data_IF_050743345650
#
_entry.id   IF_050743345650
#
_cell.length_a   1.000
_cell.length_b   1.000
_cell.length_c   1.000
_cell.angle_alpha   90.00
_cell.angle_beta   90.00
_cell.angle_gamma   90.00
#
_symmetry.space_group_name_H-M   'P 1'
#
loop_
_entity.id
_entity.type
_entity.pdbx_description
1 polymer ?
#
# COMPACT_ATOMS: atom_id res chain seq x y z
N UNK A 1 11.16 24.03 1.37
CA UNK A 1 12.67 23.89 0.40
C UNK A 1 12.13 23.31 -0.81
N UNK A 2 12.91 23.79 -1.65
CA UNK A 2 12.82 23.49 -3.17
C UNK A 2 13.61 22.25 -3.44
N UNK A 3 13.09 21.43 -4.07
CA UNK A 3 13.71 20.18 -4.48
C UNK A 3 14.15 19.53 -6.17
N UNK A 4 15.19 19.32 -6.33
CA UNK A 4 15.39 18.47 -7.42
C UNK A 4 16.03 17.35 -7.61
N UNK A 5 15.08 16.57 -8.11
CA UNK A 5 15.54 14.96 -8.04
C UNK A 5 15.60 14.56 -9.67
N UNK A 6 16.68 13.41 -9.41
CA UNK A 6 16.69 12.41 -10.52
C UNK A 6 16.51 11.00 -10.41
N UNK A 7 15.96 10.30 -11.37
CA UNK A 7 15.04 8.98 -11.34
C UNK A 7 16.32 8.32 -11.94
N UNK A 8 16.35 7.10 -11.74
CA UNK A 8 17.34 6.18 -11.73
C UNK A 8 19.39 6.48 -11.51
N UNK A 9 19.49 7.16 -10.60
CA UNK A 9 20.80 7.13 -10.00
C UNK A 9 21.05 5.60 -9.14
N UNK A 10 22.43 5.70 -9.39
CA UNK A 10 22.98 4.16 -8.72
C UNK A 10 24.36 5.25 -8.22
N UNK A 11 24.44 4.62 -6.71
CA UNK A 11 25.82 4.83 -5.58
C UNK A 11 26.72 3.52 -5.98
N UNK A 12 27.94 3.71 -6.00
CA UNK A 12 29.16 3.17 -6.03
C UNK A 12 30.11 3.08 -5.46
N UNK A 13 30.48 1.68 -4.24
CA UNK A 13 31.56 2.44 -3.22
C UNK A 13 32.12 0.59 -3.96
N UNK A 14 33.54 1.06 -4.34
CA UNK A 14 34.36 0.14 -4.51
C UNK A 14 33.55 -0.94 -5.67
N UNK A 15 33.38 -2.53 -5.14
CA UNK A 15 32.95 -3.03 -5.90
C UNK A 15 31.00 -3.40 -6.01
N UNK A 16 30.94 -3.13 -4.36
CA UNK A 16 29.58 -2.79 -4.59
C UNK A 16 28.53 -1.41 -5.39
N UNK A 17 27.34 -2.06 -5.48
CA UNK A 17 26.36 -0.85 -6.39
C UNK A 17 25.23 -0.52 -5.30
N UNK A 18 24.88 0.17 -5.10
CA UNK A 18 23.46 0.22 -4.38
C UNK A 18 22.01 0.98 -5.30
N UNK A 19 21.00 0.74 -5.43
CA UNK A 19 20.17 1.23 -6.17
C UNK A 19 19.54 2.30 -5.08
N UNK A 20 19.22 3.35 -5.82
CA UNK A 20 18.26 4.63 -5.29
C UNK A 20 17.24 4.81 -5.78
N UNK A 21 16.64 5.06 -4.90
CA UNK A 21 15.05 5.16 -5.22
C UNK A 21 14.95 6.38 -5.59
N UNK A 22 15.42 7.35 -4.41
CA UNK A 22 15.37 8.59 -4.83
C UNK A 22 16.24 9.69 -4.64
N UNK A 23 16.84 10.21 -5.52
CA UNK A 23 18.21 10.86 -5.30
C UNK A 23 17.82 12.51 -5.85
N UNK A 24 17.94 12.85 -4.73
CA UNK A 24 17.36 14.69 -4.92
C UNK A 24 18.39 15.54 -4.05
N UNK A 25 18.91 17.03 -5.02
CA UNK A 25 19.06 18.08 -4.61
C UNK A 25 18.47 18.83 -3.14
N UNK A 26 18.32 19.35 -2.10
CA UNK A 26 17.76 19.63 -1.66
C UNK A 26 18.71 20.78 -0.53
N UNK A 27 17.48 21.57 0.58
CA UNK A 27 18.08 22.57 0.88
C UNK A 27 18.17 22.17 2.73
N UNK A 28 18.47 22.81 3.12
CA UNK A 28 19.48 22.47 4.84
C UNK A 28 17.65 21.84 5.40
N UNK A 29 16.61 22.89 5.16
CA UNK A 29 15.80 23.05 5.66
C UNK A 29 14.80 21.75 5.87
N UNK A 30 15.31 21.22 4.91
CA UNK A 30 14.17 19.74 4.13
C UNK A 30 14.47 18.58 5.58
N UNK A 31 15.72 19.01 6.46
CA UNK A 31 15.15 18.53 8.34
C UNK A 31 13.88 18.16 8.80
N UNK A 32 13.84 19.52 8.45
CA UNK A 32 12.44 19.95 9.67
C UNK A 32 11.57 19.41 9.07
N UNK A 33 11.44 19.74 7.42
CA UNK A 33 9.93 19.63 7.19
C UNK A 33 9.66 18.37 6.89
N UNK A 34 10.20 17.47 6.56
CA UNK A 34 10.08 16.08 6.73
C UNK A 34 10.24 15.37 7.84
N UNK A 35 10.60 15.51 8.79
CA UNK A 35 10.96 15.21 9.82
C UNK A 35 12.18 13.95 10.11
N UNK A 36 12.94 13.91 9.18
CA UNK A 36 14.20 13.39 8.95
C UNK A 36 15.33 13.12 10.06
N UNK A 37 15.66 12.23 10.69
CA UNK A 37 16.25 12.27 11.61
C UNK A 37 17.69 11.58 11.26
N UNK A 38 18.68 12.28 11.73
CA UNK A 38 20.22 11.64 11.65
C UNK A 38 21.22 10.21 12.71
N UNK A 39 21.21 9.43 12.27
CA UNK A 39 21.71 8.44 13.15
C UNK A 39 23.21 8.47 13.13
N UNK A 40 24.12 9.26 12.41
CA UNK A 40 25.22 9.00 12.78
C UNK A 40 26.06 10.22 11.59
N UNK A 41 26.89 10.93 12.12
CA UNK A 41 27.19 12.17 11.34
C UNK A 41 26.20 13.38 11.45
N UNK A 42 26.37 14.08 10.34
CA UNK A 42 25.46 15.40 10.68
C UNK A 42 24.80 15.68 9.13
N UNK A 43 23.80 16.73 8.83
CA UNK A 43 23.55 16.99 7.73
C UNK A 43 24.39 18.41 7.48
N UNK A 44 24.19 18.72 5.73
CA UNK A 44 24.74 19.74 5.18
C UNK A 44 23.94 21.19 5.89
N UNK A 45 25.09 21.89 5.83
CA UNK A 45 24.97 23.35 6.02
C UNK A 45 24.54 24.59 4.89
N UNK A 46 23.82 25.39 4.80
CA UNK A 46 23.54 26.30 3.66
C UNK A 46 24.94 27.02 3.16
N UNK A 47 25.90 26.97 4.17
CA UNK A 47 27.83 27.40 3.16
C UNK A 47 27.52 26.26 2.32
N UNK A 48 27.64 24.71 2.63
CA UNK A 48 28.24 23.85 1.98
C UNK A 48 27.05 23.85 0.27
N UNK A 49 25.90 24.18 1.05
CA UNK A 49 24.72 24.29 -0.59
C UNK A 49 25.52 25.70 -1.42
N UNK A 50 25.77 26.79 -0.51
CA UNK A 50 25.81 27.90 -1.87
C UNK A 50 27.36 27.75 -2.11
N UNK A 51 28.04 26.76 -1.55
CA UNK A 51 29.49 26.54 -1.84
C UNK A 51 29.58 25.11 -3.60
N UNK A 52 28.13 24.88 -2.98
CA UNK A 52 28.21 23.41 -3.94
C UNK A 52 28.84 22.11 -3.67
N UNK A 53 29.44 21.70 -2.52
CA UNK A 53 30.24 21.14 -2.14
C UNK A 53 29.89 19.83 -2.33
N UNK A 54 31.14 18.58 -2.54
CA UNK A 54 30.21 17.72 -3.15
C UNK A 54 29.94 16.50 -1.80
N UNK A 55 29.14 17.08 -1.35
CA UNK A 55 29.05 16.17 0.05
C UNK A 55 27.16 15.81 -0.20
N UNK A 56 27.91 14.25 0.65
CA UNK A 56 25.73 13.96 0.54
C UNK A 56 25.90 12.79 1.97
N UNK A 57 24.04 12.33 2.39
CA UNK A 57 23.78 12.20 3.21
C UNK A 57 23.05 10.95 3.00
N UNK A 58 23.31 9.49 3.50
CA UNK A 58 22.53 8.37 3.09
C UNK A 58 21.73 8.13 3.57
N UNK A 59 20.68 7.37 2.76
CA UNK A 59 19.90 6.73 3.70
C UNK A 59 20.48 5.31 4.01
N UNK A 60 19.85 4.94 5.31
CA UNK A 60 20.19 3.43 5.99
C UNK A 60 20.04 2.31 5.14
N UNK A 61 19.38 2.64 4.31
CA UNK A 61 19.43 1.21 3.48
C UNK A 61 20.38 0.94 2.45
N UNK A 62 20.71 2.05 2.33
CA UNK A 62 21.98 2.13 1.31
C UNK A 62 23.33 2.29 1.94
N UNK A 63 23.42 2.88 2.88
CA UNK A 63 24.51 2.69 3.70
C UNK A 63 24.99 1.23 3.71
N UNK A 64 23.72 0.21 4.50
CA UNK A 64 24.07 -1.22 4.94
C UNK A 64 23.94 -2.03 3.50
N UNK A 65 24.08 -1.44 2.24
CA UNK A 65 24.06 -1.87 0.82
C UNK A 65 25.85 -1.63 0.73
N UNK A 66 26.03 -0.77 0.78
CA UNK A 66 27.44 -0.30 0.54
C UNK A 66 28.67 -0.24 1.45
N UNK A 67 28.76 -0.28 2.86
CA UNK A 67 29.53 -0.75 3.48
C UNK A 67 29.08 -2.27 4.12
N UNK A 68 27.99 -2.41 4.60
CA UNK A 68 27.88 -3.65 5.37
C UNK A 68 27.30 -3.01 6.88
N UNK A 69 26.28 -4.35 7.48
CA UNK A 69 26.68 -4.79 8.53
C UNK A 69 28.39 -4.78 9.12
N UNK A 70 28.19 -4.72 10.66
CA UNK A 70 29.24 -5.16 11.20
C UNK A 70 28.68 -6.64 11.68
N UNK A 71 29.76 -7.82 12.29
CA UNK A 71 29.34 -9.02 11.74
C UNK A 71 29.08 -9.72 13.11
N UNK A 72 29.83 -8.81 14.36
CA UNK A 72 29.69 -9.18 15.83
C UNK A 72 29.00 -8.36 16.33
N UNK A 73 28.44 -6.83 16.06
CA UNK A 73 27.26 -5.81 16.45
C UNK A 73 26.06 -5.82 15.84
N UNK A 74 26.17 -6.46 14.51
CA UNK A 74 24.92 -6.63 14.21
C UNK A 74 24.47 -4.63 13.27
N UNK A 75 25.10 -4.07 13.54
CA UNK A 75 25.37 -2.23 13.51
C UNK A 75 25.99 -1.85 12.13
N UNK A 76 25.62 -0.77 11.46
CA UNK A 76 25.62 -0.78 10.17
C UNK A 76 27.45 0.37 10.73
N UNK A 77 28.41 -0.43 9.47
CA UNK A 77 29.30 -0.01 9.67
C UNK A 77 29.52 1.61 9.16
N UNK A 78 30.37 2.56 10.13
CA UNK A 78 29.89 4.15 9.79
C UNK A 78 30.47 4.45 8.43
N UNK A 79 29.81 4.79 7.50
CA UNK A 79 30.51 5.53 6.60
C UNK A 79 30.49 6.91 6.09
N UNK A 80 30.69 7.39 7.19
CA UNK A 80 31.44 8.78 7.35
C UNK A 80 32.87 8.99 7.21
N UNK A 81 33.10 10.30 6.36
CA UNK A 81 34.36 10.23 5.58
C UNK A 81 34.75 9.49 4.57
N UNK A 82 34.07 8.71 4.01
CA UNK A 82 34.44 7.91 2.67
C UNK A 82 33.75 8.25 1.40
N UNK A 83 34.42 8.53 0.63
CA UNK A 83 34.28 8.81 -0.73
C UNK A 83 33.43 7.59 -1.42
N UNK A 84 32.04 7.92 -1.62
CA UNK A 84 31.10 7.18 -2.82
C UNK A 84 30.71 7.56 -4.25
N UNK A 85 30.73 6.87 -5.64
CA UNK A 85 30.30 7.38 -6.09
C UNK A 85 28.80 7.54 -6.84
N UNK A 86 28.56 8.58 -7.59
CA UNK A 86 27.06 8.73 -7.48
C UNK A 86 27.11 9.18 -9.17
N UNK A 87 26.41 8.43 -9.57
CA UNK A 87 26.41 8.11 -11.50
C UNK A 87 27.89 8.64 -11.66
N UNK A 88 29.09 8.62 -11.66
CA UNK A 88 30.23 8.51 -11.96
C UNK A 88 31.10 10.08 -11.08
N UNK A 89 30.19 11.03 -10.55
CA UNK A 89 30.61 11.81 -9.81
C UNK A 89 30.88 11.07 -8.09
N UNK A 90 32.65 11.62 -7.40
CA UNK A 90 32.85 11.17 -6.52
C UNK A 90 31.68 11.94 -5.20
N UNK A 91 31.40 11.65 -4.33
CA UNK A 91 30.75 12.69 -2.95
C UNK A 91 31.37 12.11 -1.71
N UNK A 92 31.20 12.91 -0.55
CA UNK A 92 31.82 12.67 0.56
C UNK A 92 30.69 12.35 1.55
N UNK A 93 30.61 11.13 2.38
CA UNK A 93 29.57 10.79 2.95
C UNK A 93 29.91 11.80 3.87
N UNK A 94 28.80 12.31 4.80
CA UNK A 94 28.94 13.30 5.87
C UNK A 94 27.64 12.80 7.23
N UNK A 95 26.68 11.83 6.40
CA UNK A 95 25.52 11.49 7.58
C UNK A 95 24.74 10.70 6.95
N UNK A 96 23.83 9.89 7.91
CA UNK A 96 23.27 8.60 7.54
C UNK A 96 22.24 8.91 8.44
N UNK A 97 20.57 9.05 7.47
CA UNK A 97 19.41 9.05 8.30
C UNK A 97 19.46 7.71 9.13
N UNK A 98 18.56 8.34 10.28
CA UNK A 98 18.16 6.84 11.15
C UNK A 98 17.10 6.12 10.35
N UNK A 99 17.07 4.50 10.28
CA UNK A 99 15.83 3.74 9.87
C UNK A 99 14.97 3.90 10.13
N UNK A 100 13.95 3.95 9.26
CA UNK A 100 12.46 3.94 9.17
C UNK A 100 12.05 2.27 8.87
N UNK A 101 11.65 2.28 9.74
CA UNK A 101 10.69 0.39 10.44
C UNK A 101 9.32 0.72 10.86
N UNK A 102 8.39 -0.37 10.02
CA UNK A 102 7.33 -0.82 10.48
C UNK A 102 7.30 -1.53 12.08
N UNK A 103 6.81 -2.00 13.32
CA UNK A 103 7.07 -2.57 14.20
C UNK A 103 7.14 -4.27 13.75
N UNK A 104 6.24 -4.61 12.79
CA UNK A 104 6.44 -5.93 12.25
C UNK A 104 8.00 -5.69 11.66
N UNK A 105 8.22 -4.88 10.44
CA UNK A 105 9.43 -5.25 10.28
C UNK A 105 10.74 -4.96 10.90
N UNK A 106 10.58 -4.13 11.90
CA UNK A 106 11.40 -5.16 13.36
C UNK A 106 11.61 -5.85 13.72
N UNK A 107 10.88 -6.29 14.43
CA UNK A 107 10.27 -7.86 14.77
C UNK A 107 10.77 -8.86 13.74
N UNK A 108 10.83 -8.71 12.42
CA UNK A 108 11.51 -9.50 11.32
C UNK A 108 12.97 -9.45 11.07
N UNK A 109 13.24 -8.49 11.69
CA UNK A 109 14.78 -7.84 11.25
C UNK A 109 15.22 -8.53 12.27
N UNK A 110 15.09 -8.27 13.59
CA UNK A 110 15.44 -8.69 14.89
C UNK A 110 15.28 -10.58 15.05
N UNK A 111 14.50 -11.15 14.17
CA UNK A 111 14.21 -12.13 13.89
C UNK A 111 15.04 -12.84 13.22
N UNK A 112 15.21 -12.17 12.49
CA UNK A 112 16.24 -12.81 11.04
C UNK A 112 17.91 -12.64 11.44
N UNK A 113 18.09 -11.83 12.40
CA UNK A 113 19.12 -11.39 13.12
C UNK A 113 19.58 -12.19 14.08
N UNK A 114 18.42 -13.20 15.00
CA UNK A 114 18.60 -13.79 15.94
C UNK A 114 19.34 -15.39 15.21
N UNK A 115 18.15 -15.72 13.90
CA UNK A 115 18.60 -17.14 13.23
C UNK A 115 20.16 -17.04 12.60
N UNK A 116 20.25 -15.76 11.94
CA UNK A 116 21.90 -15.44 11.35
C UNK A 116 23.29 -15.73 12.35
N UNK A 117 22.57 -15.50 13.76
CA UNK A 117 23.84 -15.81 14.85
C UNK A 117 23.67 -17.76 15.07
N UNK A 118 22.93 -17.95 15.12
CA UNK A 118 22.61 -19.52 15.27
C UNK A 118 23.09 -20.45 14.45
N UNK A 119 23.07 -19.87 12.98
CA UNK A 119 23.25 -20.78 11.81
C UNK A 119 24.57 -20.66 11.39
N UNK A 120 25.75 -21.57 11.43
CA UNK A 120 27.31 -21.47 10.73
C UNK A 120 26.83 -22.41 9.59
N UNK A 121 26.27 -21.66 8.19
CA UNK A 121 26.18 -22.02 7.31
C UNK A 121 26.44 -21.04 6.07
N UNK A 122 26.68 -20.85 4.78
CA UNK A 122 26.82 -20.09 3.56
C UNK A 122 25.41 -19.17 3.41
N UNK A 123 25.37 -17.66 3.76
CA UNK A 123 24.41 -17.04 3.33
C UNK A 123 23.82 -17.44 1.96
N UNK A 124 22.45 -18.00 1.73
CA UNK A 124 21.45 -18.02 0.28
C UNK A 124 20.84 -16.72 0.83
N UNK A 125 21.44 -15.75 -0.06
CA UNK A 125 21.39 -14.34 -0.83
C UNK A 125 19.77 -15.00 -1.57
N UNK A 126 18.78 -14.95 -1.02
CA UNK A 126 17.54 -14.83 -1.83
C UNK A 126 16.79 -13.99 -2.01
N UNK A 127 17.48 -13.29 -3.26
CA UNK A 127 17.35 -12.20 -3.30
C UNK A 127 16.22 -12.06 -4.45
N UNK A 128 15.38 -13.26 -4.66
CA UNK A 128 14.21 -13.34 -4.84
C UNK A 128 12.82 -12.96 -4.67
N UNK A 129 12.07 -11.64 -4.37
CA UNK A 129 10.71 -11.77 -3.39
C UNK A 129 10.43 -11.16 -2.47
N UNK A 130 10.80 -9.72 -3.16
CA UNK A 130 10.10 -8.80 -2.40
C UNK A 130 9.86 -7.22 -3.39
N UNK A 131 9.38 -7.08 -4.62
CA UNK A 131 9.90 -6.01 -5.46
C UNK A 131 8.12 -5.38 -5.28
N UNK A 132 7.42 -5.74 -3.98
CA UNK A 132 7.07 -4.27 -3.06
C UNK A 132 7.53 -3.70 -1.96
N UNK A 133 8.03 -2.97 -2.31
CA UNK A 133 8.78 -1.86 -0.81
C UNK A 133 7.89 -1.31 -0.21
N UNK A 134 7.75 -1.50 1.03
CA UNK A 134 7.05 -0.87 2.09
C UNK A 134 7.36 0.61 1.72
N UNK A 135 6.54 1.69 2.03
CA UNK A 135 6.60 3.12 1.53
C UNK A 135 8.05 3.56 2.71
N UNK A 136 8.58 3.26 3.35
CA UNK A 136 9.53 3.10 4.54
C UNK A 136 10.95 3.36 3.50
N UNK A 137 11.31 1.92 2.60
CA UNK A 137 11.98 1.57 1.72
C UNK A 137 12.72 2.49 1.20
N UNK A 138 11.71 3.09 0.65
CA UNK A 138 11.62 4.25 -0.32
C UNK A 138 12.83 5.43 0.26
N UNK A 139 12.13 5.68 1.37
CA UNK A 139 13.04 6.65 2.62
C UNK A 139 14.18 6.52 2.95
N UNK A 140 14.32 4.83 3.24
CA UNK A 140 15.58 4.29 3.78
C UNK A 140 16.57 3.99 2.51
N UNK A 141 15.98 4.15 1.29
CA UNK A 141 16.96 4.17 -0.01
C UNK A 141 16.91 5.46 -0.55
N UNK A 142 16.90 6.62 0.02
CA UNK A 142 16.94 8.28 -0.55
C UNK A 142 18.62 8.56 -0.40
N UNK A 143 18.87 8.93 -1.26
CA UNK A 143 20.23 10.09 -1.18
C UNK A 143 20.00 12.09 -1.09
N UNK A 144 20.18 12.22 -0.10
CA UNK A 144 20.22 14.39 -0.28
C UNK A 144 21.73 14.71 -0.39
N UNK A 145 21.59 15.51 -1.46
CA UNK A 145 23.02 16.30 -1.79
C UNK A 145 22.67 17.82 -1.62
N UNK A 146 23.38 18.57 -1.46
CA UNK A 146 23.11 20.46 -1.51
C UNK A 146 22.52 20.51 -2.65
N UNK A 147 21.51 21.13 -2.75
CA UNK A 147 20.94 22.04 -4.19
C UNK A 147 21.17 22.51 -5.46
N UNK A 148 22.33 23.51 -5.22
CA UNK A 148 23.14 23.83 -6.14
C UNK A 148 24.26 22.80 -5.88
N UNK A 149 24.65 21.86 -5.55
CA UNK A 149 25.90 20.33 -6.08
C UNK A 149 24.57 19.82 -7.20
N UNK A 150 23.32 20.10 -6.75
CA UNK A 150 22.47 18.92 -7.72
C UNK A 150 22.51 19.53 -9.17
N UNK A 151 21.84 20.96 -9.27
CA UNK A 151 22.28 21.96 -10.42
C UNK A 151 22.88 21.82 -11.06
N UNK A 152 24.71 22.51 -10.30
CA UNK A 152 25.64 22.28 -11.58
C UNK A 152 26.18 21.00 -11.83
N UNK A 153 25.57 19.96 -11.45
CA UNK A 153 26.66 18.61 -11.87
C UNK A 153 25.67 17.94 -12.38
N UNK A 154 24.39 17.96 -12.14
CA UNK A 154 23.60 16.73 -13.03
C UNK A 154 22.73 17.45 -13.82
N UNK A 155 22.15 18.60 -13.70
CA UNK A 155 20.90 19.68 -14.51
C UNK A 155 21.74 20.27 -15.57
N UNK A 156 23.05 20.91 -15.08
CA UNK A 156 23.86 21.04 -16.29
C UNK A 156 24.35 20.15 -17.59
N UNK A 157 24.57 19.00 -16.84
CA UNK A 157 25.21 18.07 -17.81
C UNK A 157 24.43 17.78 -18.63
N UNK A 158 23.04 16.95 -18.12
CA UNK A 158 22.52 16.32 -18.81
C UNK A 158 21.40 17.15 -19.82
N UNK A 159 21.78 18.74 -20.02
CA UNK A 159 20.87 19.48 -21.07
C UNK A 159 21.80 19.33 -22.58
N UNK A 160 23.46 19.12 -22.28
CA UNK A 160 23.98 18.67 -23.59
C UNK A 160 23.52 17.43 -24.25
N UNK A 161 22.37 16.50 -23.60
CA UNK A 161 22.56 15.00 -23.84
C UNK A 161 21.23 14.99 -24.51
N UNK A 162 19.79 15.62 -23.89
CA UNK A 162 18.77 15.75 -23.97
C UNK A 162 17.91 16.15 -25.37
N UNK A 163 19.11 17.02 -26.46
CA UNK A 163 18.45 17.80 -27.44
C UNK A 163 18.64 16.85 -28.98
N UNK A 164 19.07 15.22 -28.41
CA UNK A 164 19.38 14.41 -29.75
C UNK A 164 17.59 13.64 -29.62
N UNK A 165 16.63 14.10 -29.88
CA UNK A 165 15.31 13.86 -30.07
C UNK A 165 15.30 13.49 -31.48
N UNK A 166 14.75 12.07 -31.71
CA UNK A 166 14.59 11.43 -32.77
C UNK A 166 14.49 12.66 -34.41
N UNK A 167 14.32 13.94 -34.40
CA UNK A 167 13.82 14.09 -35.14
C UNK A 167 15.19 14.86 -36.17
N UNK A 168 16.32 14.89 -36.04
CA UNK A 168 17.72 15.75 -36.20
C UNK A 168 18.06 14.26 -37.79
N UNK A 169 17.49 13.63 -38.42
CA UNK A 169 18.74 12.52 -38.51
C UNK A 169 18.55 12.66 -40.26
N UNK A 170 17.97 13.98 -40.50
CA UNK A 170 17.93 14.66 -41.52
C UNK A 170 17.90 16.23 -42.11
N UNK A 171 18.53 16.61 -40.96
CA UNK A 171 19.06 18.42 -41.33
C UNK A 171 20.60 18.26 -40.55
N UNK A 172 21.02 18.67 -42.51
CA UNK A 172 22.39 18.84 -42.16
C UNK A 172 23.01 20.26 -41.89
N UNK A 173 24.23 20.17 -40.85
CA UNK A 173 24.86 21.01 -40.27
C UNK A 173 24.32 22.77 -40.71
N UNK A 174 23.91 23.22 -39.66
CA UNK A 174 24.25 24.32 -39.47
C UNK A 174 24.56 24.97 -37.91
N UNK A 175 26.20 24.60 -38.34
CA UNK A 175 27.48 24.80 -36.66
C UNK A 175 27.01 26.70 -35.93
N UNK A 176 25.84 27.11 -35.43
CA UNK A 176 25.56 27.73 -34.53
C UNK A 176 26.05 27.15 -32.97
N UNK A 177 26.95 28.16 -31.76
CA UNK A 177 27.45 27.33 -31.07
C UNK A 177 25.74 27.86 -30.13
N UNK A 178 25.65 26.44 -29.99
CA UNK A 178 24.05 26.12 -28.70
C UNK A 178 24.65 26.82 -28.14
N UNK A 179 24.21 28.19 -27.29
CA UNK A 179 24.28 29.16 -25.82
C UNK A 179 23.62 27.82 -25.11
N UNK A 180 24.62 27.48 -24.10
CA UNK A 180 23.84 26.71 -23.24
C UNK A 180 23.03 27.47 -22.05
N UNK A 181 21.98 27.09 -22.21
CA UNK A 181 21.23 27.69 -20.85
C UNK A 181 20.76 26.94 -20.18
N UNK A 182 21.40 26.97 -18.90
CA UNK A 182 20.79 25.88 -17.85
C UNK A 182 19.46 26.04 -17.25
N UNK A 183 18.89 24.59 -17.20
CA UNK A 183 17.30 24.64 -17.26
C UNK A 183 17.45 24.67 -15.47
N UNK A 184 16.48 26.02 -15.05
CA UNK A 184 16.87 25.97 -13.61
C UNK A 184 15.61 25.67 -12.82
N UNK A 185 14.97 24.76 -13.49
CA UNK A 185 13.50 24.17 -13.64
C UNK A 185 13.75 23.27 -11.84
N UNK A 186 13.23 23.45 -10.80
CA UNK A 186 12.63 22.46 -9.87
C UNK A 186 11.84 21.57 -10.09
N UNK A 187 12.05 20.50 -9.70
CA UNK A 187 11.47 18.78 -9.50
C UNK A 187 10.20 19.16 -8.47
N UNK A 188 9.90 19.86 -7.21
CA UNK A 188 9.35 19.95 -6.85
C UNK A 188 9.91 20.76 -5.46
N UNK A 189 8.50 22.06 -5.01
CA UNK A 189 8.45 22.50 -4.11
C UNK A 189 8.07 22.50 -2.67
N UNK A 190 8.21 22.08 -1.44
CA UNK A 190 7.50 21.63 -0.39
C UNK A 190 7.92 23.04 0.20
N UNK A 191 6.48 22.95 0.87
CA UNK A 191 5.82 24.31 1.82
C UNK A 191 5.72 23.80 3.46
N UNK A 192 5.66 23.96 4.18
CA UNK A 192 5.44 24.03 5.22
C UNK A 192 4.60 24.82 6.08
N UNK A 193 3.06 24.83 6.27
CA UNK A 193 2.28 25.67 6.76
C UNK A 193 2.54 25.73 8.22
N UNK A 194 1.94 26.45 8.88
CA UNK A 194 2.13 26.65 10.33
C UNK A 194 0.82 25.67 11.58
N UNK A 195 -0.21 26.16 10.41
CA UNK A 195 -1.87 25.79 10.90
C UNK A 195 -2.51 25.52 9.62
N UNK A 196 -3.13 24.57 9.88
CA UNK A 196 -4.11 23.67 8.91
C UNK A 196 -5.22 24.60 8.53
N UNK A 197 -5.31 25.92 9.45
CA UNK A 197 -6.52 26.77 8.82
C UNK A 197 -6.15 27.67 8.06
N UNK A 198 -4.71 27.44 7.58
CA UNK A 198 -4.46 28.53 7.07
C UNK A 198 -3.83 27.68 5.37
N UNK A 199 -4.11 26.96 5.19
CA UNK A 199 -3.93 25.83 3.95
C UNK A 199 -4.36 26.82 2.53
N UNK A 200 -5.87 27.02 2.91
CA UNK A 200 -6.37 27.44 1.72
C UNK A 200 -5.68 28.69 1.54
N UNK A 201 -5.54 29.30 2.36
CA UNK A 201 -4.71 31.04 1.84
C UNK A 201 -3.15 30.68 1.40
N UNK A 202 -3.09 29.95 2.30
CA UNK A 202 -1.49 29.68 1.47
C UNK A 202 -1.48 29.17 0.34
N UNK A 203 -2.02 27.95 0.34
CA UNK A 203 -2.31 27.42 -1.44
C UNK A 203 -2.59 28.95 -2.34
N UNK A 204 -3.82 29.58 -2.43
CA UNK A 204 -3.90 30.94 -2.85
C UNK A 204 -2.83 31.67 -3.31
N UNK A 205 -2.22 32.14 -2.11
CA UNK A 205 -0.93 32.93 -1.85
C UNK A 205 0.43 32.51 -3.15
N UNK A 206 0.46 30.96 -2.78
CA UNK A 206 1.57 30.57 -3.61
C UNK A 206 0.78 30.33 -5.17
N UNK A 207 -0.22 30.21 -5.36
CA UNK A 207 -0.75 29.84 -6.69
C UNK A 207 -0.71 31.28 -7.49
N UNK A 208 -0.80 32.43 -6.66
CA UNK A 208 -0.69 33.50 -7.32
C UNK A 208 0.65 34.25 -7.60
N UNK A 209 1.88 33.68 -6.76
CA UNK A 209 3.20 33.91 -6.51
C UNK A 209 3.58 32.80 -8.18
N UNK A 210 3.14 31.71 -8.31
CA UNK A 210 3.50 30.93 -9.01
C UNK A 210 3.01 31.32 -11.02
N UNK A 211 1.51 31.44 -10.40
CA UNK A 211 1.22 32.11 -11.74
C UNK A 211 2.26 33.19 -12.36
N UNK A 212 2.48 34.18 -11.28
CA UNK A 212 3.11 35.32 -11.99
C UNK A 212 4.65 35.05 -12.22
N UNK A 213 5.17 34.05 -11.81
CA UNK A 213 6.68 33.81 -12.07
C UNK A 213 6.88 33.10 -13.18
N UNK A 214 5.43 31.71 -13.57
CA UNK A 214 5.34 31.77 -14.81
C UNK A 214 4.87 32.04 -16.38
N UNK A 215 4.89 33.10 -15.98
CA UNK A 215 4.03 34.26 -17.23
C UNK A 215 2.62 33.98 -17.57
N UNK A 216 2.20 33.26 -16.37
CA UNK A 216 0.44 32.98 -16.85
C UNK A 216 0.31 31.96 -17.44
N UNK A 217 1.51 31.17 -16.75
CA UNK A 217 1.19 29.46 -17.63
C UNK A 217 0.74 28.94 -16.38
N UNK A 218 -0.29 27.99 -16.61
CA UNK A 218 -0.39 26.93 -15.04
C UNK A 218 0.13 25.61 -15.41
N UNK A 219 1.73 25.85 -15.45
CA UNK A 219 1.91 24.38 -15.44
C UNK A 219 2.65 23.74 -14.58
N UNK A 220 1.98 23.72 -13.27
CA UNK A 220 2.44 23.32 -11.90
C UNK A 220 0.99 22.79 -11.36
N UNK A 221 1.29 21.95 -10.19
CA UNK A 221 0.02 21.47 -9.63
C UNK A 221 0.23 21.32 -8.33
N UNK A 222 -0.83 21.70 -6.90
CA UNK A 222 -0.62 21.21 -5.59
C UNK A 222 -1.06 19.98 -4.80
N UNK A 223 -0.12 19.63 -4.39
CA UNK A 223 -0.64 17.95 -3.54
C UNK A 223 0.08 18.25 -1.97
N UNK A 224 -1.69 18.58 -1.65
CA UNK A 224 -1.74 18.40 0.00
C UNK A 224 -1.52 16.56 0.73
N UNK A 225 -1.35 16.80 1.61
CA UNK A 225 -1.33 15.44 2.93
C UNK A 225 -3.05 15.08 2.70
N UNK A 226 -4.14 15.93 2.79
CA UNK A 226 -5.14 16.20 2.76
C UNK A 226 -5.74 15.29 1.38
N UNK A 227 -5.48 15.71 0.30
CA UNK A 227 -5.85 15.45 -0.87
C UNK A 227 -5.36 13.87 -1.13
N UNK A 228 -4.25 13.98 -0.57
CA UNK A 228 -3.98 12.24 -0.41
C UNK A 228 -4.68 11.61 -0.02
N UNK A 229 -5.05 11.42 1.40
CA UNK A 229 -5.83 10.90 2.48
C UNK A 229 -7.52 10.99 1.75
N UNK A 230 -7.97 11.99 1.11
CA UNK A 230 -9.10 11.97 0.29
C UNK A 230 -9.18 10.65 -0.93
N UNK A 231 -8.41 10.68 -0.92
CA UNK A 231 -8.00 9.90 -2.53
C UNK A 231 -7.70 8.03 -2.08
N UNK A 232 -7.39 8.33 -0.66
CA UNK A 232 -6.86 7.18 -0.32
C UNK A 232 -8.29 6.64 0.33
N UNK A 233 -8.98 7.38 0.74
CA UNK A 233 -10.58 6.97 1.32
C UNK A 233 -11.19 6.83 0.41
N UNK A 234 -11.24 7.52 -0.61
CA UNK A 234 -12.07 7.37 -1.83
C UNK A 234 -11.90 5.92 -2.49
N UNK A 235 -11.08 5.70 -2.65
CA UNK A 235 -10.18 4.43 -3.13
C UNK A 235 -10.85 2.81 -2.48
N UNK A 236 -10.53 3.39 -0.78
CA UNK A 236 -10.64 2.17 0.21
C UNK A 236 -12.59 2.43 0.24
N UNK A 237 -13.46 3.02 0.24
CA UNK A 237 -14.89 2.88 -0.03
C UNK A 237 -15.19 2.21 -1.21
N UNK A 238 -14.86 2.66 -2.41
CA UNK A 238 -14.52 1.87 -3.66
C UNK A 238 -14.54 0.17 -3.13
N UNK A 239 -13.33 0.19 -2.85
CA UNK A 239 -13.20 -1.24 -2.88
C UNK A 239 -13.96 -2.12 -1.31
N UNK A 240 -14.52 -1.42 -0.47
CA UNK A 240 -15.49 -1.47 0.68
C UNK A 240 -16.89 -2.25 -0.20
N UNK A 241 -17.00 -1.34 -1.43
CA UNK A 241 -18.73 -1.98 -2.29
C UNK A 241 -18.25 -3.22 -3.04
N UNK A 242 -17.24 -3.05 -3.64
CA UNK A 242 -16.67 -4.03 -4.55
C UNK A 242 -17.01 -5.26 -3.81
N UNK A 243 -16.26 -5.21 -2.46
CA UNK A 243 -16.01 -6.57 -1.37
C UNK A 243 -17.66 -6.51 -1.18
N UNK A 244 -18.13 -5.46 -0.63
CA UNK A 244 -19.78 -6.01 -0.53
C UNK A 244 -20.59 -6.50 -1.23
N UNK A 245 -20.81 -5.95 -2.94
CA UNK A 245 -21.03 -6.85 -3.80
C UNK A 245 -20.71 -8.21 -3.98
N UNK A 246 -19.67 -8.63 -3.90
CA UNK A 246 -19.13 -10.19 -4.25
C UNK A 246 -19.24 -11.48 -3.03
N UNK A 247 -19.64 -10.37 -1.60
CA UNK A 247 -19.99 -11.11 -0.35
C UNK A 247 -21.68 -11.20 -0.51
N UNK A 248 -22.43 -10.45 -1.20
CA UNK A 248 -24.03 -10.57 -1.15
C UNK A 248 -24.31 -11.44 -2.16
N UNK A 249 -23.30 -11.60 -3.60
CA UNK A 249 -23.58 -12.22 -4.68
C UNK A 249 -23.19 -13.81 -4.37
N UNK A 250 -22.09 -14.39 -3.03
CA UNK A 250 -22.06 -15.19 -2.84
C UNK A 250 -23.31 -15.83 -1.25
N UNK A 251 -23.51 -14.97 -0.96
CA UNK A 251 -24.77 -15.09 0.52
C UNK A 251 -25.79 -15.97 -0.75
N UNK A 252 -26.23 -14.98 -2.06
CA UNK A 252 -27.17 -15.08 -2.76
C UNK A 252 -27.12 -16.75 -3.51
N UNK A 253 -26.44 -16.60 -3.71
CA UNK A 253 -26.13 -18.11 -3.84
C UNK A 253 -25.83 -19.45 -2.96
N UNK A 254 -25.87 -19.16 -1.75
CA UNK A 254 -25.93 -19.80 -0.55
C UNK A 254 -27.75 -20.04 -0.44
N UNK A 255 -28.02 -18.80 -0.16
CA UNK A 255 -29.61 -18.63 -0.10
C UNK A 255 -30.40 -19.41 -0.99
N UNK A 256 -30.07 -19.49 -2.60
CA UNK A 256 -30.76 -20.71 -3.32
C UNK A 256 -30.12 -21.93 -2.85
N UNK A 257 -28.93 -22.27 -2.27
CA UNK A 257 -28.61 -23.50 -2.25
C UNK A 257 -29.78 -23.91 -0.50
N UNK A 258 -29.62 -23.50 0.15
CA UNK A 258 -31.02 -23.41 1.21
C UNK A 258 -32.16 -23.97 0.80
N UNK A 259 -32.57 -22.74 -0.61
CA UNK A 259 -34.15 -23.04 -0.98
C UNK A 259 -34.09 -24.52 -1.79
N UNK A 260 -33.19 -24.72 -2.28
CA UNK A 260 -33.39 -26.45 -3.14
C UNK A 260 -33.28 -27.17 -2.06
N UNK A 261 -32.37 -27.36 -1.42
CA UNK A 261 -32.20 -28.18 -0.19
C UNK A 261 -33.75 -28.72 0.62
N UNK A 262 -34.45 -26.90 1.24
CA UNK A 262 -35.13 -27.23 1.49
C UNK A 262 -36.81 -27.57 0.60
N UNK A 263 -36.99 -27.17 0.09
CA UNK A 263 -38.29 -28.34 -1.21
C UNK A 263 -37.63 -29.22 -1.90
N UNK A 264 -36.44 -29.94 -1.73
CA UNK A 264 -36.08 -31.64 -1.26
C UNK A 264 -36.20 -32.02 -0.74
N UNK A 265 -36.58 -31.90 0.86
CA UNK A 265 -36.90 -32.07 1.67
C UNK A 265 -38.12 -31.84 2.22
N UNK A 266 -38.86 -31.04 2.00
CA UNK A 266 -40.68 -30.74 1.73
C UNK A 266 -41.03 -31.97 1.14
N UNK A 267 -40.23 -31.98 -0.43
CA UNK A 267 -41.05 -33.56 -0.57
C UNK A 267 -40.42 -34.29 -1.06
N UNK A 268 -39.70 -34.91 0.19
CA UNK A 268 -39.39 -36.29 1.37
C UNK A 268 -40.51 -35.98 2.21
N UNK A 269 -41.00 -35.44 2.79
CA UNK A 269 -41.52 -35.57 3.79
C UNK A 269 -43.24 -35.29 3.90
N UNK A 270 -43.66 -35.12 2.22
CA UNK A 270 -45.09 -34.34 1.94
C UNK A 270 -46.01 -35.10 2.99
N UNK A 271 -45.65 -36.60 2.87
CA UNK A 271 -47.01 -37.26 3.99
C UNK A 271 -46.69 -37.03 5.55
N UNK A 272 -45.94 -36.87 5.97
CA UNK A 272 -45.56 -36.14 7.41
C UNK A 272 -46.30 -34.95 7.60
N UNK A 273 -45.82 -33.74 6.75
CA UNK A 273 -46.88 -32.86 6.45
C UNK A 273 -48.27 -32.88 6.98
N UNK A 274 -48.64 -33.66 5.58
CA UNK A 274 -49.93 -34.02 5.34
C UNK A 274 -50.65 -34.77 6.22
N UNK A 275 -50.21 -35.55 7.24
CA UNK A 275 -50.24 -35.99 8.67
C UNK A 275 -50.49 -35.16 9.93
N UNK A 276 -49.59 -33.98 9.77
CA UNK A 276 -49.96 -33.03 10.70
C UNK A 276 -50.79 -32.48 10.56
N UNK A 277 -51.15 -32.19 9.19
CA UNK A 277 -52.64 -31.04 8.79
C UNK A 277 -53.61 -31.81 9.20
N UNK A 278 -53.88 -33.06 8.86
CA UNK A 278 -55.24 -34.20 8.98
C UNK A 278 -55.40 -34.26 10.32
N UNK A 279 -54.26 -34.12 11.73
CA UNK A 279 -54.50 -34.44 13.26
C UNK A 279 -54.82 -32.74 13.43
N UNK A 280 -54.99 -31.59 12.38
CA UNK A 280 -55.48 -29.96 12.82
C UNK A 280 -54.47 -29.19 13.06
N UNK A 281 -52.60 -29.30 12.61
CA UNK A 281 -51.87 -28.07 12.57
C UNK A 281 -52.49 -27.40 11.61
N UNK A 282 -52.23 -26.15 11.65
CA UNK A 282 -53.01 -25.00 10.40
C UNK A 282 -51.75 -24.86 9.81
N UNK A 283 -52.07 -24.39 8.26
CA UNK A 283 -50.73 -23.99 7.17
C UNK A 283 -49.89 -22.82 7.98
N UNK A 284 -50.51 -22.26 8.92
CA UNK A 284 -49.11 -20.98 9.89
C UNK A 284 -48.32 -21.79 10.61
N UNK A 285 -48.90 -23.00 11.45
CA UNK A 285 -47.81 -23.72 12.47
C UNK A 285 -46.91 -24.72 11.19
N UNK A 286 -47.13 -25.00 9.92
CA UNK A 286 -46.06 -25.41 8.98
C UNK A 286 -45.21 -24.53 8.60
N UNK A 287 -45.52 -23.14 8.09
CA UNK A 287 -44.61 -22.07 7.66
C UNK A 287 -43.85 -21.70 8.61
N UNK A 288 -44.44 -21.52 9.85
CA UNK A 288 -43.75 -21.62 11.16
C UNK A 288 -42.39 -22.39 11.04
N UNK A 289 -42.43 -23.96 11.72
CA UNK A 289 -41.66 -24.60 11.32
C UNK A 289 -40.48 -24.85 10.41
N UNK A 290 -41.00 -24.66 9.20
CA UNK A 290 -39.88 -24.73 7.82
C UNK A 290 -39.09 -23.43 7.95
N UNK A 291 -39.80 -22.33 8.33
CA UNK A 291 -38.53 -21.01 8.61
C UNK A 291 -38.12 -21.44 9.90
N UNK A 292 -38.16 -21.44 10.70
CA UNK A 292 -37.21 -21.90 11.77
C UNK A 292 -36.02 -23.06 11.53
N UNK A 293 -36.15 -23.95 10.51
CA UNK A 293 -35.58 -24.90 10.67
C UNK A 293 -34.46 -24.09 9.75
N UNK A 294 -35.21 -23.57 7.97
CA UNK A 294 -34.34 -22.60 7.67
C UNK A 294 -33.25 -21.63 7.91
N UNK A 295 -33.90 -21.22 9.24
CA UNK A 295 -33.19 -20.33 10.40
C UNK A 295 -31.83 -20.92 11.24
N UNK A 296 -32.32 -22.30 11.79
CA UNK A 296 -31.23 -23.01 12.20
C UNK A 296 -30.21 -23.12 11.02
N UNK A 297 -29.99 -24.02 9.71
CA UNK A 297 -29.16 -23.61 8.90
C UNK A 297 -28.76 -22.98 8.90
N UNK A 298 -28.89 -22.00 8.75
CA UNK A 298 -28.23 -20.28 8.25
C UNK A 298 -27.46 -20.10 9.39
N UNK A 299 -27.70 -20.23 10.50
CA UNK A 299 -26.93 -20.00 11.67
C UNK A 299 -26.42 -20.91 11.96
N UNK A 300 -26.25 -22.37 11.76
CA UNK A 300 -25.46 -23.04 11.76
C UNK A 300 -24.00 -23.16 10.83
N UNK A 301 -24.53 -22.58 9.90
CA UNK A 301 -23.76 -22.35 8.50
C UNK A 301 -23.08 -20.84 8.98
N UNK A 302 -23.50 -19.48 9.60
CA UNK A 302 -22.79 -18.76 9.82
C UNK A 302 -21.97 -18.86 10.85
N UNK A 303 -22.14 -20.17 12.38
CA UNK A 303 -21.03 -20.27 13.04
C UNK A 303 -19.99 -20.75 12.73
N UNK A 304 -20.55 -21.63 11.93
CA UNK A 304 -18.97 -22.82 10.74
C UNK A 304 -18.09 -21.99 10.00
N UNK A 305 -19.01 -20.66 9.28
CA UNK A 305 -18.28 -19.22 8.92
C UNK A 305 -16.77 -18.68 9.73
N UNK A 306 -17.32 -18.87 10.95
CA UNK A 306 -16.42 -18.31 11.96
C UNK A 306 -15.05 -19.16 11.89
N UNK A 307 -14.47 -20.28 12.10
CA UNK A 307 -13.59 -20.87 11.77
C UNK A 307 -13.05 -21.12 10.82
N UNK A 308 -13.99 -20.87 9.80
CA UNK A 308 -14.09 -20.79 8.20
C UNK A 308 -13.20 -19.65 7.76
N UNK A 309 -13.51 -18.36 8.41
CA UNK A 309 -12.85 -17.48 8.23
C UNK A 309 -11.02 -17.10 8.95
N UNK A 310 -11.25 -17.83 10.39
CA UNK A 310 -9.94 -17.96 10.53
C UNK A 310 -9.04 -18.34 10.41
N UNK A 311 -9.28 -20.02 9.97
CA UNK A 311 -8.30 -20.57 8.86
C UNK A 311 -8.03 -19.96 7.67
N UNK A 312 -8.95 -19.43 6.91
CA UNK A 312 -8.76 -18.51 5.31
C UNK A 312 -7.61 -17.49 6.33
N UNK A 313 -7.87 -16.79 7.36
CA UNK A 313 -6.64 -15.54 7.37
C UNK A 313 -5.42 -16.74 7.64
N UNK A 314 -5.70 -17.52 8.56
CA UNK A 314 -4.20 -18.35 8.42
C UNK A 314 -3.46 -19.02 7.35
N UNK A 315 -4.04 -19.80 6.39
CA UNK A 315 -3.46 -19.96 5.34
C UNK A 315 -2.95 -18.66 4.11
N UNK A 316 -3.88 -17.75 4.12
CA UNK A 316 -3.21 -16.55 3.62
C UNK A 316 -1.80 -16.00 4.16
N UNK A 317 -2.09 -15.86 5.56
CA UNK A 317 -1.04 -15.43 6.19
C UNK A 317 0.68 -16.29 5.83
N UNK A 318 0.15 -17.64 5.66
CA UNK A 318 1.42 -18.89 5.52
C UNK A 318 1.79 -18.84 3.50
N UNK A 319 0.99 -18.68 2.67
CA UNK A 319 0.72 -18.15 1.05
C UNK A 319 1.67 -17.02 1.10
N UNK A 320 0.96 -15.79 1.45
CA UNK A 320 1.52 -14.49 0.62
C UNK A 320 1.71 -13.88 2.66
N UNK A 321 3.51 -13.92 2.28
CA UNK A 321 3.63 -13.05 3.73
C UNK A 321 3.68 -11.48 3.49
N UNK A 322 2.36 -10.97 3.57
CA UNK A 322 2.14 -9.30 3.23
C UNK A 322 2.24 -9.00 4.69
N UNK A 323 3.18 -7.50 4.91
CA UNK A 323 3.50 -6.88 5.91
C UNK A 323 1.95 -6.49 6.21
N UNK A 324 0.88 -6.59 5.66
CA UNK A 324 -0.41 -6.25 6.13
C UNK A 324 -1.70 -7.61 6.75
N UNK A 325 -1.41 -8.07 7.50
CA UNK A 325 -2.40 -9.39 7.92
C UNK A 325 -3.79 -8.87 8.25
N UNK A 326 -4.62 -9.57 7.35
CA UNK A 326 -6.37 -8.97 7.62
C UNK A 326 -6.61 -9.44 8.88
N UNK A 327 -7.38 -8.54 9.43
CA UNK A 327 -7.91 -8.76 11.06
C UNK A 327 -8.93 -8.83 11.07
N UNK A 328 -9.63 -9.99 11.95
CA UNK A 328 -11.28 -10.04 11.76
C UNK A 328 -11.56 -9.48 13.44
N UNK A 329 -12.52 -8.59 13.02
CA UNK A 329 -13.19 -7.49 14.37
C UNK A 329 -14.49 -8.58 14.51
N UNK A 330 -14.91 -8.31 15.77
CA UNK A 330 -16.15 -9.24 16.31
C UNK A 330 -16.81 -8.42 15.68
N UNK A 331 -17.21 -7.02 15.22
CA UNK A 331 -17.77 -6.26 14.11
C UNK A 331 -18.77 -7.22 13.18
N UNK A 332 -17.57 -7.50 12.54
CA UNK A 332 -17.30 -7.78 11.20
C UNK A 332 -17.87 -9.46 11.13
N UNK A 333 -17.78 -10.40 12.22
CA UNK A 333 -18.20 -11.45 12.53
C UNK A 333 -19.93 -11.55 12.94
N UNK A 334 -20.12 -10.64 13.87
CA UNK A 334 -21.53 -10.36 14.35
C UNK A 334 -22.97 -10.28 13.18
N UNK A 335 -21.89 -9.12 12.02
CA UNK A 335 -22.86 -8.82 10.72
C UNK A 335 -23.31 -9.95 9.90
N UNK A 336 -22.14 -10.57 9.89
CA UNK A 336 -21.64 -12.00 8.51
C UNK A 336 -22.92 -12.72 9.74
N UNK A 337 -22.56 -13.27 10.57
CA UNK A 337 -23.75 -14.10 10.87
C UNK A 337 -25.29 -13.17 10.94
N UNK A 338 -25.69 -12.31 11.37
CA UNK A 338 -26.50 -11.89 11.17
C UNK A 338 -27.34 -11.30 9.83
N UNK A 339 -26.30 -11.33 8.98
CA UNK A 339 -26.40 -11.43 7.49
C UNK A 339 -26.98 -12.86 6.85
N UNK A 340 -26.15 -13.64 7.45
CA UNK A 340 -26.98 -15.33 7.00
C UNK A 340 -27.80 -15.29 7.58
N UNK A 341 -28.22 -15.30 8.91
CA UNK A 341 -29.54 -15.81 9.27
C UNK A 341 -30.74 -14.85 8.52
N UNK A 342 -30.36 -13.54 8.48
CA UNK A 342 -31.36 -12.78 7.61
C UNK A 342 -31.53 -13.86 5.68
N UNK A 343 -30.64 -14.03 5.24
CA UNK A 343 -30.52 -14.51 3.95
C UNK A 343 -31.25 -15.77 4.13
N UNK A 344 -30.94 -16.87 5.28
CA UNK A 344 -31.87 -18.16 5.58
C UNK A 344 -33.09 -17.70 5.59
N UNK A 345 -33.40 -16.83 6.72
CA UNK A 345 -35.00 -16.23 6.42
C UNK A 345 -35.76 -16.19 5.22
N UNK A 346 -34.90 -15.58 4.24
CA UNK A 346 -35.51 -15.31 2.86
C UNK A 346 -35.56 -16.44 1.88
N UNK A 347 -34.51 -17.16 2.35
CA UNK A 347 -34.38 -18.54 1.40
C UNK A 347 -35.86 -19.21 2.12
N UNK A 348 -35.75 -19.59 3.07
CA UNK A 348 -36.67 -20.33 3.85
C UNK A 348 -38.02 -19.80 3.20
N UNK A 349 -38.70 -18.49 2.64
CA UNK A 349 -40.10 -18.36 2.15
C UNK A 349 -40.56 -18.78 1.56
N UNK A 350 -39.97 -18.99 0.63
CA UNK A 350 -40.90 -19.91 -0.90
C UNK A 350 -40.94 -20.98 -0.26
N UNK A 351 -40.07 -21.94 0.34
CA UNK A 351 -40.45 -23.67 0.77
C UNK A 351 -41.66 -23.42 1.81
N UNK A 352 -41.62 -22.69 2.75
CA UNK A 352 -42.60 -22.79 3.69
C UNK A 352 -43.87 -22.23 3.28
N UNK A 353 -43.99 -21.49 2.02
CA UNK A 353 -45.38 -21.16 1.57
C UNK A 353 -45.75 -22.29 1.03
N UNK A 354 -44.94 -22.96 0.33
CA UNK A 354 -45.35 -24.38 -0.63
C UNK A 354 -45.91 -24.64 0.09
N UNK A 355 -45.29 -25.13 1.66
CA UNK A 355 -45.67 -26.69 2.60
C UNK A 355 -46.68 -26.09 2.94
N UNK A 356 -47.05 -25.00 3.34
CA UNK A 356 -48.19 -24.10 4.31
C UNK A 356 -49.30 -24.41 3.61
N UNK A 357 -49.21 -24.24 1.67
CA UNK A 357 -50.57 -24.61 1.31
C UNK A 357 -51.00 -26.02 0.72
N UNK A 358 -50.48 -27.14 1.17
CA UNK A 358 -50.16 -28.54 0.95
C UNK A 358 -51.66 -28.66 1.74
N UNK A 359 -52.50 -29.48 0.43
CA UNK A 359 -53.98 -30.27 0.74
C UNK A 359 -53.19 -31.52 1.77
N UNK A 360 -53.91 -31.69 2.93
CA UNK A 360 -53.77 -32.95 3.43
C UNK A 360 -54.40 -34.34 2.60
N UNK A 361 -55.01 -33.82 1.43
CA UNK A 361 -55.72 -35.35 1.29
C UNK A 361 -54.79 -35.92 -0.36
N UNK A 362 -54.39 -34.77 -0.77
CA UNK A 362 -53.48 -34.83 -1.53
C UNK A 362 -51.93 -35.27 -0.92
N UNK A 363 -51.65 -34.69 -0.14
CA UNK A 363 -50.43 -35.11 0.18
C UNK A 363 -50.51 -36.69 0.95
N UNK A 364 -51.48 -37.28 1.62
CA UNK A 364 -51.90 -38.61 1.84
C UNK A 364 -51.82 -39.88 0.94
N UNK A 365 -51.90 -39.10 -0.60
CA UNK A 365 -52.72 -39.87 -1.36
C UNK A 365 -51.03 -39.77 -2.27
N UNK A 366 -50.02 -39.03 -2.26
CA UNK A 366 -48.40 -39.06 -2.52
C UNK A 366 -47.92 -40.94 -2.53
N UNK A 367 -47.82 -41.24 -3.21
CA UNK A 367 -47.19 -42.49 -3.65
C UNK A 367 -45.17 -42.05 -3.80
#
# INVERSE_FOLDING_TARGET
>A
SPEMSIYRARATYQKKRAYISEFSGVWPDIMEMNSYEIETGRFFTSFEDYAAKNVCVLGSAISSTLFGEDLDTGEPISPIGKIININYIPFSVIGVYKRIESEAEKKKREAQLKRSLNQSGPKRTSSFGSRRGSRFQHRNNTIHIPLNTMWMKFKMSSSSSSSRSFQSRFSKASSEPEVFVPDPTLSDLDVKVTDMDYLEKAMAQMRNIMIRTHNGIEDFSFRTQENVIATISEKLDSAKIIRGIIAAMSLLVGGIGIMNIMLASINERIREIGTFKAMGATGFIVFIQIIMESLVLALLGGLMGIPASYGSVWLLTQLVPAENTPVITAEALLIGVAFSAFVGLIAGLFPAIKASKLDPIEALRYE
#
